data_IF_657551995675
#
_entry.id   IF_657551995675
#
_cell.length_a   1.000
_cell.length_b   1.000
_cell.length_c   1.000
_cell.angle_alpha   90.00
_cell.angle_beta   90.00
_cell.angle_gamma   90.00
#
_symmetry.space_group_name_H-M   'P 1'
#
loop_
_entity.id
_entity.type
_entity.pdbx_description
1 polymer ?
#
# COMPACT_ATOMS: atom_id res chain seq x y z
N UNK A 1 -9.93 0.14 -20.55
CA UNK A 1 -9.43 -1.15 -19.68
C UNK A 1 -8.07 -0.79 -18.82
N UNK A 2 -9.09 -0.47 -17.69
CA UNK A 2 -8.34 -0.86 -16.28
C UNK A 2 -7.76 -1.85 -16.51
N UNK A 3 -6.25 -1.93 -15.62
CA UNK A 3 -5.36 -2.43 -15.85
C UNK A 3 -5.99 -4.15 -15.75
N UNK A 4 -5.41 -5.43 -16.13
CA UNK A 4 -6.38 -6.90 -15.70
C UNK A 4 -6.63 -7.24 -14.48
N UNK A 5 -5.56 -6.06 -13.47
CA UNK A 5 -5.48 -7.02 -12.76
C UNK A 5 -6.19 -5.94 -11.12
N UNK A 6 -7.15 -4.90 -11.50
CA UNK A 6 -7.81 -3.62 -10.77
C UNK A 6 -8.43 -4.11 -10.44
N UNK A 7 -9.63 -5.12 -10.46
CA UNK A 7 -10.59 -5.48 -9.64
C UNK A 7 -10.64 -6.68 -9.32
N UNK A 8 -9.46 -7.45 -8.83
CA UNK A 8 -9.19 -8.78 -8.00
C UNK A 8 -8.13 -8.45 -7.39
N UNK A 9 -7.19 -7.36 -7.15
CA UNK A 9 -5.65 -7.42 -6.43
C UNK A 9 -5.83 -6.08 -5.86
N UNK A 10 -5.27 -6.34 -4.63
CA UNK A 10 -5.66 -5.02 -3.60
C UNK A 10 -3.87 -4.50 -3.26
N UNK A 11 -3.47 -4.10 -3.55
CA UNK A 11 -2.05 -3.58 -2.95
C UNK A 11 -2.38 -2.35 -2.00
N UNK A 12 -1.72 -2.76 -0.59
CA UNK A 12 -1.71 -1.86 0.29
C UNK A 12 -0.60 -1.13 0.30
N UNK A 13 -0.50 0.17 0.31
CA UNK A 13 0.86 1.14 0.64
C UNK A 13 0.43 1.82 2.45
N UNK A 14 1.64 2.26 2.67
CA UNK A 14 1.43 2.38 4.29
C UNK A 14 2.84 2.08 5.52
N UNK A 15 2.97 2.80 5.94
CA UNK A 15 3.87 2.94 6.63
C UNK A 15 4.43 2.22 7.52
N UNK A 16 5.51 1.45 8.21
CA UNK A 16 6.20 0.85 9.13
C UNK A 16 6.05 1.88 10.42
N UNK A 17 5.17 1.40 11.35
CA UNK A 17 5.15 2.16 12.40
C UNK A 17 6.45 1.75 13.53
N UNK A 18 6.25 0.78 13.51
CA UNK A 18 7.74 0.02 14.48
C UNK A 18 8.50 -0.61 13.18
N UNK A 19 10.28 -0.56 13.54
CA UNK A 19 10.99 -1.06 12.84
C UNK A 19 11.03 -2.38 12.56
N UNK A 20 10.66 -3.28 13.71
CA UNK A 20 10.70 -4.52 13.58
C UNK A 20 9.44 -5.60 13.36
N UNK A 21 8.62 -4.53 14.53
CA UNK A 21 7.22 -5.37 14.36
C UNK A 21 5.93 -5.07 13.40
N UNK A 22 5.49 -5.93 12.74
CA UNK A 22 4.23 -5.58 11.66
C UNK A 22 3.02 -5.19 12.51
N UNK A 23 2.55 -4.34 12.17
CA UNK A 23 1.10 -3.97 12.80
C UNK A 23 1.29 -3.70 14.15
N UNK A 24 1.92 -3.37 15.41
CA UNK A 24 2.16 -3.54 16.82
C UNK A 24 0.32 -3.70 17.42
N UNK A 25 -0.37 -3.10 16.53
CA UNK A 25 -1.83 -2.69 17.36
C UNK A 25 -2.85 -2.84 16.96
N UNK A 26 -2.38 -3.73 15.65
CA UNK A 26 -3.34 -4.30 14.54
C UNK A 26 -4.41 -3.63 14.20
N UNK A 27 -4.28 -1.94 13.97
CA UNK A 27 -4.72 -1.25 13.34
C UNK A 27 -5.17 -1.54 11.94
N UNK A 28 -4.08 -1.27 11.07
CA UNK A 28 -3.72 -1.53 9.97
C UNK A 28 -4.35 -3.15 9.43
N UNK A 29 -4.08 -3.87 9.94
CA UNK A 29 -5.05 -5.14 9.69
C UNK A 29 -6.27 -5.14 9.98
N UNK A 30 -7.00 -4.28 10.83
CA UNK A 30 -8.35 -4.38 10.95
C UNK A 30 -8.52 -3.45 10.03
N UNK A 31 -7.67 -1.93 9.68
CA UNK A 31 -8.55 -1.57 8.48
C UNK A 31 -8.46 -1.97 6.90
N UNK A 32 -7.48 -2.89 6.71
CA UNK A 32 -7.67 -3.94 5.63
C UNK A 32 -8.83 -4.72 5.84
N UNK A 33 -8.74 -5.80 6.55
CA UNK A 33 -10.07 -6.33 6.74
C UNK A 33 -11.30 -5.43 6.75
N UNK A 34 -11.46 -4.28 7.06
CA UNK A 34 -12.98 -3.41 7.10
C UNK A 34 -13.09 -3.70 5.57
N UNK A 35 -11.87 -3.17 4.78
CA UNK A 35 -12.17 -2.65 3.35
C UNK A 35 -12.47 -4.26 2.63
N UNK A 36 -11.58 -5.28 2.78
CA UNK A 36 -11.72 -6.41 2.14
C UNK A 36 -13.67 -7.10 2.05
N UNK A 37 -14.14 -6.72 3.60
CA UNK A 37 -15.47 -7.31 3.93
C UNK A 37 -16.75 -6.55 2.80
N UNK A 38 -16.14 -4.94 2.18
CA UNK A 38 -16.57 -4.15 1.51
C UNK A 38 -16.29 -4.49 -0.23
N UNK A 39 -15.78 -5.24 -0.58
CA UNK A 39 -14.92 -5.76 -2.13
C UNK A 39 -14.71 -7.21 -2.47
N UNK A 40 -15.69 -8.37 -1.48
CA UNK A 40 -15.70 -9.48 -1.95
C UNK A 40 -14.81 -9.82 -3.42
N UNK A 41 -14.89 -9.09 -4.62
CA UNK A 41 -14.23 -9.35 -5.67
C UNK A 41 -13.09 -9.37 -5.30
N UNK A 42 -12.15 -8.80 -4.43
CA UNK A 42 -10.65 -8.99 -3.96
C UNK A 42 -10.18 -10.40 -3.80
N UNK A 43 -9.29 -10.68 -4.52
CA UNK A 43 -9.12 -12.09 -4.48
C UNK A 43 -7.49 -12.44 -4.00
N UNK A 44 -6.27 -10.95 -4.15
CA UNK A 44 -5.09 -11.33 -3.69
C UNK A 44 -4.66 -10.02 -2.95
N UNK A 45 -4.20 -9.95 -2.05
CA UNK A 45 -3.98 -8.72 -1.65
C UNK A 45 -2.55 -9.08 -1.25
N UNK A 46 -1.52 -7.62 -1.73
CA UNK A 46 -0.37 -7.63 -1.30
C UNK A 46 0.27 -6.42 0.06
N UNK A 47 0.76 -7.00 0.76
CA UNK A 47 1.12 -6.09 1.85
C UNK A 47 2.86 -6.02 1.79
N UNK A 48 3.92 -5.46 1.71
CA UNK A 48 5.21 -5.51 1.88
C UNK A 48 6.14 -6.68 2.93
N UNK A 49 5.50 -6.47 4.04
CA UNK A 49 6.05 -7.26 5.25
C UNK A 49 5.61 -8.78 4.34
N UNK A 50 4.57 -8.85 4.45
CA UNK A 50 4.28 -10.33 4.14
C UNK A 50 4.60 -11.36 3.20
N UNK A 51 4.98 -10.50 1.91
CA UNK A 51 5.14 -11.34 0.80
C UNK A 51 6.18 -10.74 -0.09
N UNK A 52 7.50 -10.02 0.65
CA UNK A 52 8.35 -9.76 0.14
C UNK A 52 9.72 -9.94 1.41
N UNK A 53 10.54 -10.15 1.04
CA UNK A 53 11.76 -10.67 2.06
C UNK A 53 12.01 -9.55 2.96
N UNK A 54 11.98 -9.89 3.97
CA UNK A 54 12.15 -8.65 4.68
C UNK A 54 13.66 -8.68 5.85
N UNK A 55 14.10 -7.63 6.49
CA UNK A 55 15.46 -7.74 7.28
C UNK A 55 16.53 -8.26 6.75
N UNK A 56 16.91 -9.56 7.82
CA UNK A 56 18.30 -9.84 7.76
C UNK A 56 17.67 -11.22 6.64
N UNK A 57 18.55 -11.45 5.30
CA UNK A 57 18.15 -12.31 4.14
C UNK A 57 19.54 -12.52 4.13
N UNK A 58 19.08 -14.28 4.04
CA UNK A 58 20.48 -15.56 3.11
C UNK A 58 20.41 -14.67 1.63
N UNK A 59 21.41 -14.93 0.92
CA UNK A 59 21.94 -14.52 -0.67
C UNK A 59 20.56 -14.76 -1.14
N UNK A 60 19.95 -15.98 -1.12
CA UNK A 60 18.60 -16.27 -1.98
C UNK A 60 17.56 -14.78 -1.91
N UNK A 61 17.42 -14.91 -0.62
CA UNK A 61 15.77 -14.16 -0.25
C UNK A 61 16.79 -12.74 -0.73
N UNK A 62 17.96 -12.48 -0.93
CA UNK A 62 18.03 -11.02 -1.25
C UNK A 62 18.09 -11.11 -2.86
N UNK A 63 18.69 -11.91 -3.35
CA UNK A 63 18.51 -11.62 -4.44
C UNK A 63 16.78 -11.74 -5.13
N UNK A 64 15.84 -12.29 -4.67
CA UNK A 64 14.54 -11.90 -4.71
C UNK A 64 14.42 -10.76 -4.43
N UNK A 65 14.34 -10.19 -2.94
CA UNK A 65 13.73 -9.18 -2.72
C UNK A 65 14.79 -7.87 -3.59
N UNK A 66 15.90 -7.95 -3.98
CA UNK A 66 16.43 -7.05 -5.27
C UNK A 66 15.89 -7.10 -6.54
N UNK A 67 15.13 -8.18 -6.98
CA UNK A 67 14.03 -8.77 -7.91
C UNK A 67 13.10 -7.75 -7.82
N UNK A 68 12.09 -7.69 -6.62
CA UNK A 68 11.06 -7.50 -6.53
C UNK A 68 10.97 -6.01 -5.83
N UNK A 69 11.86 -5.62 -5.41
CA UNK A 69 11.82 -3.78 -5.16
C UNK A 69 11.86 -3.41 -6.31
N UNK A 70 12.43 -3.82 -7.86
CA UNK A 70 12.85 -3.12 -9.17
C UNK A 70 11.41 -3.29 -9.42
N UNK A 71 10.06 -4.18 -9.33
CA UNK A 71 8.90 -4.15 -9.92
C UNK A 71 7.77 -3.54 -9.11
N UNK A 72 7.91 -3.21 -8.03
CA UNK A 72 7.39 -3.03 -6.83
C UNK A 72 6.25 -2.16 -6.93
N UNK A 73 6.76 -0.98 -7.76
CA UNK A 73 6.05 -0.16 -8.11
C UNK A 73 4.54 -0.13 -9.62
N UNK A 74 5.26 -1.11 -10.20
CA UNK A 74 4.20 -1.82 -11.07
C UNK A 74 2.82 -2.23 -10.27
N UNK A 75 2.47 -2.99 -9.12
CA UNK A 75 1.77 -3.03 -8.37
C UNK A 75 1.06 -1.59 -8.15
N UNK A 76 1.01 -0.69 -7.58
CA UNK A 76 0.82 0.82 -7.39
C UNK A 76 -0.28 1.27 -8.79
N UNK A 77 0.53 1.31 -10.42
CA UNK A 77 0.21 0.85 -11.11
C UNK A 77 -0.96 0.17 -11.79
N UNK A 78 -1.08 -0.98 -11.48
CA UNK A 78 -1.56 -1.94 -12.17
C UNK A 78 -2.80 -2.82 -11.46
N UNK A 79 -2.98 -2.57 -10.24
CA UNK A 79 -3.90 -3.10 -9.00
C UNK A 79 -4.79 -1.34 -8.20
N UNK A 80 -5.70 -2.18 -8.10
CA UNK A 80 -6.26 -1.44 -6.66
C UNK A 80 -5.52 -1.02 -5.59
N UNK A 81 -5.19 0.07 -4.87
CA UNK A 81 -4.50 0.64 -3.80
C UNK A 81 -5.28 0.97 -2.63
N UNK A 82 -5.31 0.10 -1.42
CA UNK A 82 -5.54 1.06 -0.03
C UNK A 82 -4.40 1.53 0.36
N UNK A 83 -4.34 2.83 0.48
CA UNK A 83 -3.82 3.83 1.14
C UNK A 83 -4.40 3.87 2.74
N UNK A 84 -3.33 3.11 3.46
CA UNK A 84 -3.56 3.23 4.91
C UNK A 84 -3.00 4.87 5.45
N UNK A 85 -3.32 5.86 5.51
CA UNK A 85 -3.04 7.41 5.76
C UNK A 85 -2.56 7.81 7.50
N UNK A 86 -1.57 7.66 7.59
CA UNK A 86 -1.65 8.53 8.85
C UNK A 86 -1.00 9.27 9.00
N UNK A 87 -0.79 10.76 9.95
CA UNK A 87 -0.02 11.43 10.12
C UNK A 87 1.44 11.82 9.77
N UNK A 88 2.13 11.20 9.66
CA UNK A 88 3.15 10.90 9.39
C UNK A 88 3.31 10.19 7.74
N UNK A 89 2.30 9.84 6.85
CA UNK A 89 2.51 9.17 5.64
C UNK A 89 3.20 10.11 4.94
N UNK A 90 2.48 11.50 5.00
CA UNK A 90 3.28 12.23 4.07
C UNK A 90 4.91 12.61 4.28
N UNK A 91 5.35 12.55 4.82
CA UNK A 91 6.97 12.59 5.39
C UNK A 91 7.52 12.01 4.97
N UNK A 92 7.32 10.66 3.96
CA UNK A 92 8.03 9.71 3.33
C UNK A 92 8.23 9.49 2.21
N UNK A 93 9.04 9.55 1.85
CA UNK A 93 9.08 9.41 0.14
C UNK A 93 8.12 8.48 -0.55
N UNK A 94 8.43 7.25 -0.22
CA UNK A 94 8.19 5.83 -0.81
C UNK A 94 6.58 6.20 -0.75
N UNK A 95 6.08 6.68 0.57
CA UNK A 95 4.46 6.49 1.06
C UNK A 95 3.84 7.53 -0.29
N UNK A 96 4.52 8.58 -0.45
CA UNK A 96 3.73 9.74 -1.09
C UNK A 96 4.17 9.25 -2.75
N UNK A 97 5.25 8.63 -3.27
CA UNK A 97 5.20 8.21 -4.60
C UNK A 97 4.44 7.24 -4.51
N UNK A 98 4.09 5.92 -3.92
CA UNK A 98 3.07 5.14 -4.27
C UNK A 98 1.62 5.59 -4.50
N UNK A 99 1.46 6.48 -3.60
CA UNK A 99 0.19 7.34 -3.52
C UNK A 99 -0.19 8.07 -4.77
N UNK A 100 1.22 8.46 -5.43
CA UNK A 100 1.21 9.45 -6.58
C UNK A 100 0.94 8.08 -7.53
N UNK A 101 1.65 7.42 -7.86
CA UNK A 101 1.34 5.87 -8.64
C UNK A 101 -0.20 5.62 -8.88
N UNK A 102 -0.90 5.42 -7.00
CA UNK A 102 -2.25 4.46 -7.56
C UNK A 102 -3.21 5.53 -8.15
N UNK A 103 -2.86 7.19 -7.92
CA UNK A 103 -3.71 8.21 -9.03
C UNK A 103 -3.55 8.08 -10.65
N UNK A 104 -2.62 7.20 -11.24
CA UNK A 104 -1.95 7.61 -12.51
C UNK A 104 -2.96 6.33 -13.27
N UNK A 105 -3.61 7.04 -14.18
CA UNK A 105 -4.16 5.88 -15.39
C UNK A 105 -3.49 5.53 -16.26
N UNK A 106 -3.39 4.05 -16.66
CA UNK A 106 -1.89 3.69 -17.49
C UNK A 106 -2.30 2.76 -19.25
N UNK A 107 -3.71 2.63 -19.12
CA UNK A 107 -4.00 1.96 -20.37
C UNK A 107 -4.23 2.56 -21.50
N UNK A 108 -3.69 3.92 -21.69
CA UNK A 108 -3.85 4.96 -22.83
C UNK A 108 -2.16 4.96 -23.28
N UNK A 109 -1.42 3.99 -22.90
CA UNK A 109 0.11 3.86 -22.98
C UNK A 109 0.84 5.36 -22.70
N UNK A 110 0.04 6.17 -21.81
CA UNK A 110 0.67 7.51 -21.07
C UNK A 110 -0.23 7.60 -20.03
N UNK A 111 1.12 8.04 -18.88
CA UNK A 111 0.94 8.14 -17.56
C UNK A 111 -0.02 9.67 -17.59
N UNK A 112 -1.17 9.77 -17.11
CA UNK A 112 -1.92 11.04 -16.37
C UNK A 112 -2.77 10.53 -15.68
N UNK A 113 -3.07 11.22 -14.69
CA UNK A 113 -4.37 11.51 -13.80
C UNK A 113 -5.59 10.66 -14.24
N UNK A 114 -5.76 9.82 -13.11
CA UNK A 114 -7.37 9.20 -13.09
C UNK A 114 -8.30 9.93 -12.63
N UNK A 115 -9.38 9.89 -13.69
CA UNK A 115 -10.51 10.62 -12.66
C UNK A 115 -11.78 9.93 -12.97
N UNK A 116 -12.61 10.17 -12.05
CA UNK A 116 -14.16 10.04 -12.12
C UNK A 116 -14.09 7.96 -11.65
N UNK A 117 -14.44 6.98 -12.66
CA UNK A 117 -14.43 5.96 -12.41
C UNK A 117 -13.18 4.68 -12.55
N UNK A 118 -11.78 5.75 -13.17
CA UNK A 118 -10.94 5.33 -13.74
C UNK A 118 -9.92 5.16 -12.09
N UNK A 119 -10.57 5.80 -11.17
CA UNK A 119 -9.83 5.83 -9.73
C UNK A 119 -10.22 4.06 -9.25
N UNK A 120 -9.33 3.73 -8.49
CA UNK A 120 -8.40 2.77 -8.47
C UNK A 120 -7.68 2.47 -6.67
N UNK A 121 -7.59 3.73 -6.14
CA UNK A 121 -7.29 4.21 -4.74
C UNK A 121 -8.66 4.48 -3.85
N UNK A 122 -8.65 3.59 -2.78
CA UNK A 122 -9.07 4.38 -1.52
C UNK A 122 -8.01 4.55 -0.59
N UNK A 123 -8.71 5.88 0.12
CA UNK A 123 -7.72 5.98 1.57
C UNK A 123 -8.61 6.30 2.43
N UNK A 124 -7.93 5.45 3.68
CA UNK A 124 -8.59 5.21 4.96
C UNK A 124 -7.29 6.00 6.02
N UNK A 125 -7.81 6.69 6.99
CA UNK A 125 -7.19 7.05 7.54
C UNK A 125 -7.04 6.38 8.84
N UNK A 126 -5.94 6.13 9.56
CA UNK A 126 -5.58 5.17 10.72
C UNK A 126 -5.15 6.29 11.55
N UNK A 127 -5.46 5.67 13.02
CA UNK A 127 -4.59 6.55 14.04
C UNK A 127 -5.49 7.62 14.66
N UNK A 128 -6.99 7.69 13.88
CA UNK A 128 -7.70 9.19 14.43
C UNK A 128 -8.21 8.64 15.95
N UNK A 129 -7.77 9.90 16.72
CA UNK A 129 -8.04 10.07 18.06
C UNK A 129 -7.60 8.56 18.48
N UNK A 130 -6.61 8.48 18.72
CA UNK A 130 -5.73 7.22 18.79
C UNK A 130 -4.74 7.67 20.12
N UNK A 131 -3.95 7.22 20.47
CA UNK A 131 -2.54 7.39 21.87
C UNK A 131 -1.60 7.15 20.95
N UNK A 132 -1.90 6.42 19.74
CA UNK A 132 -0.91 6.46 18.53
C UNK A 132 -0.70 7.25 18.13
N UNK A 133 -2.00 8.43 17.57
CA UNK A 133 -1.55 9.60 17.11
C UNK A 133 -0.76 10.56 17.75
N UNK A 134 -1.08 10.77 19.15
CA UNK A 134 -0.74 11.74 20.37
C UNK A 134 1.12 11.28 19.75
N UNK A 135 0.97 10.31 20.16
CA UNK A 135 2.80 9.84 20.54
C UNK A 135 3.35 10.33 19.28
N UNK A 136 3.08 9.86 17.67
CA UNK A 136 3.17 10.80 16.40
C UNK A 136 3.10 11.86 16.35
N UNK A 137 2.97 12.72 17.13
CA UNK A 137 2.77 14.31 17.00
C UNK A 137 3.82 14.94 17.99
N UNK A 138 4.49 13.68 18.91
CA UNK A 138 5.52 14.26 19.82
C UNK A 138 7.45 14.11 18.48
N UNK A 139 6.90 13.33 17.88
CA UNK A 139 8.06 13.03 17.07
C UNK A 139 8.28 13.72 15.81
#
# INVERSE_FOLDING_TARGET
LAGVHVGSVLTVSHRWMHPVVADIDGVQLKAILEHLRKHPEIKLVWVDYSCMPQGHKSRLLQADFVRMIKQVNLLYLGTSVLILLDISYPSRFWTQFECWLSMQQTTTGQLRRATGNERREAIVTIYQGTETLARMLEE
#
